data_IF_286097100375
#
_entry.id   IF_286097100375
#
_cell.length_a   1.000
_cell.length_b   1.000
_cell.length_c   1.000
_cell.angle_alpha   90.00
_cell.angle_beta   90.00
_cell.angle_gamma   90.00
#
_symmetry.space_group_name_H-M   'P 1'
#
loop_
_entity.id
_entity.type
_entity.pdbx_description
1 polymer ?
#
# COMPACT_ATOMS: atom_id res chain seq x y z
N UNK A 1 9.32 -11.67 -0.75
CA UNK A 1 11.01 -12.75 -0.59
C UNK A 1 10.85 -13.33 -1.77
N UNK A 2 9.99 -14.37 -2.33
CA UNK A 2 10.04 -15.05 -3.31
C UNK A 2 9.91 -14.36 -4.67
N UNK A 3 9.21 -13.46 -4.86
CA UNK A 3 9.35 -12.83 -6.16
C UNK A 3 10.79 -12.05 -6.28
N UNK A 4 11.46 -11.51 -5.24
CA UNK A 4 12.55 -10.87 -5.76
C UNK A 4 13.67 -11.86 -6.37
N UNK A 5 13.61 -13.04 -5.71
CA UNK A 5 14.83 -14.18 -6.04
C UNK A 5 14.23 -14.57 -7.20
N UNK A 6 13.16 -15.09 -7.79
CA UNK A 6 12.78 -15.64 -8.79
C UNK A 6 13.12 -14.47 -10.24
N UNK A 7 12.99 -13.57 -9.69
CA UNK A 7 12.86 -12.15 -10.31
C UNK A 7 13.87 -11.80 -10.83
N UNK A 8 15.24 -11.88 -10.03
CA UNK A 8 16.74 -11.05 -10.32
C UNK A 8 18.02 -12.12 -10.61
N UNK A 9 17.30 -13.15 -10.35
CA UNK A 9 18.45 -14.55 -10.52
C UNK A 9 19.95 -14.29 -10.50
N UNK A 10 20.02 -13.21 -9.26
CA UNK A 10 21.45 -12.74 -8.97
C UNK A 10 21.41 -12.44 -7.13
N UNK A 11 22.10 -12.51 -6.33
CA UNK A 11 21.51 -12.38 -5.03
C UNK A 11 22.50 -11.20 -5.03
N UNK A 12 23.24 -10.11 -5.65
CA UNK A 12 23.72 -8.66 -5.60
C UNK A 12 22.35 -8.24 -5.83
N UNK A 13 22.00 -7.76 -7.23
CA UNK A 13 20.66 -7.80 -7.54
C UNK A 13 19.30 -7.40 -6.25
N UNK A 14 19.01 -8.59 -5.52
CA UNK A 14 18.17 -8.76 -4.68
C UNK A 14 18.90 -7.95 -3.44
N UNK A 15 19.85 -8.31 -3.49
CA UNK A 15 20.63 -7.55 -1.90
C UNK A 15 20.27 -5.80 -2.49
N UNK A 16 20.70 -5.68 -3.41
CA UNK A 16 20.62 -4.13 -3.84
C UNK A 16 19.24 -3.15 -3.86
N UNK A 17 18.53 -4.19 -4.15
CA UNK A 17 17.21 -4.22 -4.07
C UNK A 17 16.29 -3.71 -3.22
N UNK A 18 16.86 -4.86 -1.72
CA UNK A 18 16.35 -4.86 -0.40
C UNK A 18 16.55 -3.81 -0.01
N UNK A 19 18.34 -3.33 -0.26
CA UNK A 19 18.92 -2.10 0.46
C UNK A 19 17.90 -0.96 -0.06
N UNK A 20 17.70 -0.73 -1.28
CA UNK A 20 17.54 0.06 -1.95
C UNK A 20 15.71 0.67 -1.12
N UNK A 21 15.03 -0.60 -1.34
CA UNK A 21 13.62 -0.53 -0.73
C UNK A 21 13.59 0.16 0.50
N UNK A 22 14.96 -0.43 1.54
CA UNK A 22 14.77 0.07 3.05
C UNK A 22 15.23 1.51 3.11
N UNK A 23 15.80 1.64 2.28
CA UNK A 23 15.94 3.87 2.14
C UNK A 23 14.54 4.36 2.31
N UNK A 24 13.54 3.95 1.15
CA UNK A 24 12.27 4.72 1.78
C UNK A 24 11.61 4.29 3.18
N UNK A 25 11.80 3.13 4.15
CA UNK A 25 11.48 3.47 5.28
C UNK A 25 12.91 3.50 6.55
N UNK A 26 13.78 4.08 6.34
CA UNK A 26 14.93 4.41 6.83
C UNK A 26 14.27 6.20 6.74
N UNK A 27 14.22 6.43 5.32
CA UNK A 27 13.53 8.11 5.13
C UNK A 27 12.30 8.27 5.99
N UNK A 28 11.40 7.52 6.08
CA UNK A 28 10.14 7.60 6.83
C UNK A 28 10.31 7.53 8.41
N UNK A 29 11.38 6.77 8.90
CA UNK A 29 11.51 6.90 10.29
C UNK A 29 12.12 8.33 10.58
N UNK A 30 12.91 8.67 9.84
CA UNK A 30 13.55 10.09 10.00
C UNK A 30 12.69 11.22 9.86
N UNK A 31 11.60 11.39 8.76
CA UNK A 31 10.81 12.03 8.87
C UNK A 31 9.47 12.00 9.93
N UNK A 32 9.47 10.72 10.32
CA UNK A 32 8.43 11.19 11.98
C UNK A 32 9.58 11.30 13.04
N UNK A 33 10.72 10.87 13.23
CA UNK A 33 11.18 11.55 13.87
C UNK A 33 11.33 13.05 14.31
N UNK A 34 11.47 13.46 12.77
CA UNK A 34 11.06 15.09 13.31
C UNK A 34 10.27 15.69 13.58
N UNK A 35 8.96 15.10 12.38
CA UNK A 35 7.57 15.65 13.15
C UNK A 35 7.15 15.45 14.26
N UNK A 36 7.11 14.05 14.67
CA UNK A 36 6.61 13.65 16.08
C UNK A 36 6.92 14.93 16.95
N UNK A 37 8.33 15.42 16.62
CA UNK A 37 9.02 16.80 17.78
C UNK A 37 8.50 18.00 17.56
N UNK A 38 7.52 18.31 16.54
CA UNK A 38 6.78 19.60 16.87
C UNK A 38 5.84 20.16 17.20
N UNK A 39 5.80 21.76 17.81
CA UNK A 39 5.00 21.92 18.54
C UNK A 39 3.28 21.55 18.36
N UNK A 40 3.64 21.60 17.04
CA UNK A 40 1.88 21.28 16.75
C UNK A 40 1.43 19.70 16.73
N UNK A 41 2.31 18.99 17.21
CA UNK A 41 1.74 17.85 17.25
C UNK A 41 1.42 17.50 18.90
N UNK A 42 2.24 18.40 19.81
CA UNK A 42 2.95 18.45 21.26
C UNK A 42 1.40 18.98 21.70
N UNK A 43 0.93 20.20 21.59
CA UNK A 43 -0.35 20.77 21.86
C UNK A 43 0.97 22.02 22.57
N UNK A 44 1.28 22.74 21.75
CA UNK A 44 2.03 23.87 22.47
C UNK A 44 0.91 25.39 22.49
N UNK A 45 1.16 25.94 23.52
CA UNK A 45 0.44 27.20 23.58
C UNK A 45 0.09 28.41 21.99
N UNK A 46 -0.11 28.95 21.14
CA UNK A 46 -0.15 30.14 20.18
C UNK A 46 -0.59 29.40 19.18
N UNK A 47 -1.85 30.19 18.78
CA UNK A 47 -2.05 30.07 17.31
C UNK A 47 -3.85 29.90 17.22
N UNK A 48 -4.88 30.67 16.22
CA UNK A 48 -6.03 30.17 15.96
C UNK A 48 -5.88 29.03 14.99
N UNK A 49 -5.23 27.67 15.26
CA UNK A 49 -5.20 27.08 14.18
C UNK A 49 -6.26 25.68 14.32
N UNK A 50 -6.88 25.43 13.49
CA UNK A 50 -8.05 24.41 13.47
C UNK A 50 -7.52 23.31 13.94
N UNK A 51 -6.32 22.39 13.96
CA UNK A 51 -5.76 21.64 14.31
C UNK A 51 -6.01 21.46 15.81
N UNK A 52 -5.95 22.48 16.69
CA UNK A 52 -6.26 22.44 17.93
C UNK A 52 -6.92 22.13 19.03
N UNK A 53 -8.25 21.87 18.42
CA UNK A 53 -9.30 21.30 18.59
C UNK A 53 -9.58 19.68 18.11
N UNK A 54 -8.39 19.16 17.35
CA UNK A 54 -8.17 17.30 17.13
C UNK A 54 -7.07 17.48 18.41
N UNK A 55 -7.37 16.39 19.16
CA UNK A 55 -6.08 15.80 20.17
C UNK A 55 -5.18 15.46 19.61
N UNK A 56 -4.26 15.77 20.47
CA UNK A 56 -2.55 15.26 20.44
C UNK A 56 -2.30 13.77 19.55
N UNK A 57 -2.65 13.10 20.36
CA UNK A 57 -2.77 11.57 19.83
C UNK A 57 -3.27 10.98 18.88
N UNK A 58 -4.96 11.98 17.95
CA UNK A 58 -5.08 11.84 17.01
C UNK A 58 -4.28 12.65 15.63
N UNK A 59 -3.90 13.53 16.11
CA UNK A 59 -2.54 14.49 15.01
C UNK A 59 -1.55 13.66 14.95
N UNK A 60 -0.93 12.72 15.83
CA UNK A 60 0.12 12.00 15.59
C UNK A 60 -0.57 10.62 14.70
N UNK A 61 -1.76 10.56 14.55
CA UNK A 61 -2.08 9.25 14.07
C UNK A 61 -2.30 9.85 12.03
N UNK A 62 -2.99 10.65 12.60
CA UNK A 62 -2.78 11.53 11.13
C UNK A 62 -1.67 11.86 10.23
N UNK A 63 -0.65 12.65 10.94
CA UNK A 63 0.58 12.61 11.01
C UNK A 63 1.59 11.44 10.35
N UNK A 64 1.46 10.24 10.86
CA UNK A 64 1.95 9.15 10.77
C UNK A 64 1.57 8.27 9.27
N UNK A 65 0.28 8.02 9.35
CA UNK A 65 -1.05 8.04 8.30
C UNK A 65 -0.73 8.69 6.66
N UNK A 66 -0.39 9.80 6.94
CA UNK A 66 0.06 10.58 6.10
C UNK A 66 1.39 10.64 5.23
N UNK A 67 2.32 10.63 6.38
CA UNK A 67 3.69 10.12 5.72
C UNK A 67 3.85 8.91 5.38
N UNK A 68 3.59 7.70 5.80
CA UNK A 68 3.47 6.51 5.01
C UNK A 68 2.69 6.71 3.90
N UNK A 69 1.49 7.00 3.33
CA UNK A 69 1.24 7.68 2.54
C UNK A 69 1.94 7.80 1.47
N UNK A 70 2.24 8.74 1.90
CA UNK A 70 3.38 9.84 0.86
C UNK A 70 4.73 9.08 0.21
N UNK A 71 5.33 8.33 1.22
CA UNK A 71 6.43 7.24 1.38
C UNK A 71 6.36 6.37 0.11
N UNK A 72 4.59 5.83 0.63
CA UNK A 72 4.11 4.63 -0.61
C UNK A 72 3.97 5.27 -2.00
N UNK A 73 3.96 6.69 -2.45
CA UNK A 73 3.20 7.04 -3.68
C UNK A 73 4.78 7.40 -3.92
N UNK A 74 5.79 8.04 -3.46
CA UNK A 74 6.80 8.45 -3.73
C UNK A 74 7.97 7.40 -3.98
N UNK A 75 7.91 6.30 -3.49
CA UNK A 75 8.10 5.18 -4.24
C UNK A 75 7.73 4.38 -5.37
N UNK A 76 6.73 4.50 -5.41
CA UNK A 76 5.98 3.55 -6.31
C UNK A 76 5.75 4.71 -7.99
N UNK A 77 6.63 5.99 -7.59
CA UNK A 77 6.96 6.81 -9.13
C UNK A 77 8.56 7.15 -9.24
N UNK A 78 9.23 6.91 -8.55
CA UNK A 78 10.35 7.26 -7.81
C UNK A 78 11.98 6.53 -7.32
N UNK A 79 13.08 6.22 -7.62
CA UNK A 79 13.26 6.96 -9.21
C UNK A 79 12.79 5.79 -10.12
N UNK A 80 13.14 5.99 -11.62
CA UNK A 80 13.29 5.47 -12.53
C UNK A 80 12.23 4.49 -13.29
N UNK A 81 10.75 5.14 -12.41
CA UNK A 81 9.73 5.16 -12.75
C UNK A 81 8.74 4.67 -11.46
N UNK A 82 10.03 4.23 -10.08
CA UNK A 82 9.44 3.83 -9.28
C UNK A 82 9.23 1.87 -8.80
N UNK A 83 8.83 1.57 -7.68
CA UNK A 83 8.48 0.49 -7.70
C UNK A 83 7.02 -0.14 -6.78
N UNK A 84 5.96 -0.07 -7.82
CA UNK A 84 4.90 -0.05 -7.23
C UNK A 84 4.28 -1.25 -6.22
N UNK A 85 4.95 -2.53 -6.30
CA UNK A 85 4.73 -3.71 -5.68
C UNK A 85 4.94 -3.87 -4.85
N UNK A 86 5.46 -3.39 -3.62
CA UNK A 86 5.12 -3.61 -1.94
C UNK A 86 4.08 -2.65 -1.63
N UNK A 87 3.26 -2.30 -2.26
CA UNK A 87 2.08 -1.16 -1.60
C UNK A 87 1.10 -1.95 -0.36
N UNK A 88 0.99 -1.83 0.58
CA UNK A 88 -0.06 -2.24 1.54
C UNK A 88 -1.09 -2.98 1.03
N UNK A 89 -1.73 -2.38 0.12
CA UNK A 89 -2.91 -2.79 -0.05
C UNK A 89 -2.77 -4.05 -0.90
N UNK A 90 -1.87 -4.50 -1.59
CA UNK A 90 -1.57 -5.26 -1.92
C UNK A 90 -1.51 -6.79 -1.12
N UNK A 91 -0.92 -6.31 -0.02
CA UNK A 91 -1.42 -7.44 1.44
C UNK A 91 -2.81 -7.55 1.74
N UNK A 92 -4.22 -7.10 1.07
CA UNK A 92 -5.11 -7.37 1.87
C UNK A 92 -6.21 -7.37 0.85
N UNK A 93 -5.31 -7.78 -0.05
CA UNK A 93 -6.60 -8.72 -1.18
C UNK A 93 -7.62 -9.58 -1.01
N UNK A 94 -7.12 -9.97 0.51
CA UNK A 94 -8.42 -11.34 0.94
C UNK A 94 -8.62 -11.03 2.34
N UNK A 95 -8.28 -9.63 2.80
CA UNK A 95 -9.37 -8.98 3.93
C UNK A 95 -10.67 -8.14 3.83
N UNK A 96 -10.89 -7.58 4.65
CA UNK A 96 -11.90 -7.45 4.98
C UNK A 96 -12.51 -5.79 4.33
N UNK A 97 -11.46 -5.14 4.40
CA UNK A 97 -11.10 -3.71 3.90
C UNK A 97 -10.86 -4.06 2.14
N UNK A 98 -10.68 -4.98 1.78
CA UNK A 98 -11.09 -4.67 0.07
C UNK A 98 -11.62 -4.35 -0.70
N UNK A 99 -13.31 -4.32 0.02
CA UNK A 99 -14.30 -3.38 -0.82
C UNK A 99 -14.06 -1.97 -0.62
N UNK A 100 -12.98 -1.23 -0.01
CA UNK A 100 -12.54 -0.13 0.23
C UNK A 100 -12.31 0.18 -1.37
N UNK A 101 -11.24 -0.39 -2.10
CA UNK A 101 -10.45 -0.85 -3.03
C UNK A 101 -11.62 0.06 -4.15
N UNK A 102 -12.66 -0.58 -4.14
CA UNK A 102 -13.58 0.20 -5.29
C UNK A 102 -13.74 1.68 -5.47
N UNK A 103 -13.54 1.88 -4.20
CA UNK A 103 -14.11 3.42 -3.53
C UNK A 103 -13.05 4.38 -4.16
N UNK A 104 -11.76 4.23 -3.44
CA UNK A 104 -10.68 4.96 -2.67
C UNK A 104 -9.20 4.65 -3.25
N UNK A 105 -9.52 3.40 -4.36
CA UNK A 105 -8.17 2.86 -4.84
C UNK A 105 -7.39 2.26 -3.90
N UNK A 106 -5.94 1.37 -4.25
CA UNK A 106 -5.16 1.36 -3.75
C UNK A 106 -4.43 1.81 -2.74
N UNK A 107 -4.02 3.30 -3.24
CA UNK A 107 -3.51 4.47 -2.30
C UNK A 107 -4.67 4.65 -1.15
N UNK A 108 -5.85 4.75 -1.38
CA UNK A 108 -6.88 5.36 -0.43
C UNK A 108 -6.79 3.64 0.70
N UNK A 109 -6.67 2.10 0.53
CA UNK A 109 -6.44 1.12 1.09
C UNK A 109 -5.46 0.96 1.86
N UNK A 110 -4.15 1.61 1.61
CA UNK A 110 -3.05 2.02 2.27
C UNK A 110 -3.11 3.30 2.96
N UNK A 111 -3.88 4.07 2.78
CA UNK A 111 -4.01 4.97 3.84
C UNK A 111 -5.10 4.18 4.95
N UNK A 112 -5.96 3.95 4.41
CA UNK A 112 -6.70 3.24 5.90
C UNK A 112 -6.07 2.06 6.81
N UNK A 113 -5.39 1.57 5.83
CA UNK A 113 -4.29 -0.14 6.73
C UNK A 113 -3.39 1.13 7.69
N UNK A 114 -2.81 2.40 6.99
CA UNK A 114 -1.64 2.99 7.39
C UNK A 114 -2.43 3.99 9.20
N UNK A 115 -3.79 4.36 8.82
CA UNK A 115 -4.44 4.56 9.88
C UNK A 115 -5.19 3.89 11.01
N UNK A 116 -5.37 2.79 10.49
CA UNK A 116 -5.54 1.54 11.38
C UNK A 116 -4.26 0.69 12.08
N UNK A 117 -3.41 0.73 11.75
CA UNK A 117 -1.96 0.44 12.03
C UNK A 117 -1.52 1.80 13.69
N UNK A 118 -1.90 3.21 12.84
CA UNK A 118 -1.58 4.07 13.81
C UNK A 118 -2.37 4.35 15.13
N UNK A 119 -3.62 3.93 14.78
CA UNK A 119 -4.68 3.50 15.93
C UNK A 119 -4.26 2.73 16.85
N UNK A 120 -3.67 1.72 16.55
CA UNK A 120 -3.75 0.57 16.94
C UNK A 120 -2.59 0.55 18.13
N UNK A 121 -1.08 1.00 17.82
CA UNK A 121 -0.22 1.97 18.15
C UNK A 121 -0.73 2.92 19.14
N UNK A 122 -1.01 3.64 19.13
CA UNK A 122 -1.32 4.94 19.87
C UNK A 122 -2.84 4.24 21.11
N UNK A 123 -3.36 2.98 20.93
CA UNK A 123 -4.30 2.58 22.21
C UNK A 123 -3.48 1.71 22.55
N UNK A 124 -2.08 0.66 22.09
CA UNK A 124 -1.25 0.35 22.84
C UNK A 124 -0.38 1.12 23.76
N UNK A 125 0.09 1.99 23.52
CA UNK A 125 0.82 3.39 24.20
C UNK A 125 -0.22 3.74 24.79
N UNK A 126 -1.17 3.72 24.87
CA UNK A 126 -2.68 4.13 25.99
C UNK A 126 -2.26 3.22 27.08
N UNK A 127 -2.74 1.66 26.90
CA UNK A 127 -2.53 0.80 28.07
C UNK A 127 -1.15 1.35 28.88
N UNK A 128 -0.19 1.16 27.99
CA UNK A 128 0.62 1.43 29.16
C UNK A 128 0.77 2.58 30.03
N UNK A 129 -0.04 3.75 29.56
CA UNK A 129 -0.23 5.24 30.09
C UNK A 129 -1.23 4.83 31.19
N UNK A 130 -2.01 3.67 31.39
CA UNK A 130 -3.04 3.29 32.31
C UNK A 130 -4.47 4.54 31.45
N UNK A 131 -4.61 4.82 30.23
CA UNK A 131 -5.86 6.04 29.63
C UNK A 131 -6.77 4.83 28.84
N UNK A 132 -7.48 4.26 29.73
CA UNK A 132 -8.98 3.87 28.69
C UNK A 132 -9.49 4.23 28.25
N UNK A 133 -9.90 5.59 27.67
CA UNK A 133 -10.52 6.06 26.98
C UNK A 133 -9.96 6.02 25.23
N UNK A 134 -8.55 6.60 25.53
CA UNK A 134 -7.57 6.77 24.09
C UNK A 134 -7.61 5.26 23.84
N UNK A 135 -7.24 4.06 24.36
CA UNK A 135 -7.84 2.82 24.52
C UNK A 135 -8.79 2.45 23.67
N UNK A 136 -9.75 2.48 24.18
CA UNK A 136 -11.25 1.82 23.86
C UNK A 136 -11.19 2.75 22.47
N UNK A 137 -11.68 4.17 22.53
CA UNK A 137 -11.83 4.61 20.80
C UNK A 137 -10.75 4.15 20.10
N UNK A 138 -9.53 4.47 20.18
CA UNK A 138 -8.68 4.01 19.15
C UNK A 138 -8.46 2.36 18.36
N UNK A 139 -8.85 1.37 19.35
CA UNK A 139 -9.07 -0.09 19.42
C UNK A 139 -10.25 0.30 18.19
N UNK A 140 -11.15 0.68 18.76
CA UNK A 140 -12.59 0.69 17.80
C UNK A 140 -12.42 1.24 16.76
N UNK A 141 -11.70 1.96 16.23
CA UNK A 141 -11.32 3.06 15.00
C UNK A 141 -10.69 2.39 14.11
N UNK A 142 -9.46 1.76 14.87
CA UNK A 142 -9.12 0.49 14.41
C UNK A 142 -9.36 -0.64 13.82
N UNK A 143 -10.15 -0.84 14.16
CA UNK A 143 -11.24 -2.35 14.15
C UNK A 143 -12.21 -1.83 12.79
N UNK A 144 -12.39 -0.71 13.23
CA UNK A 144 -13.53 -0.16 12.24
C UNK A 144 -13.06 -0.15 10.69
N UNK A 145 -11.69 0.74 10.76
CA UNK A 145 -11.06 0.89 9.24
C UNK A 145 -10.98 -0.47 8.57
N UNK A 146 -10.61 -1.28 9.75
CA UNK A 146 -10.31 -2.40 8.64
C UNK A 146 -11.52 -3.49 8.12
N UNK A 147 -12.54 -3.28 9.07
CA UNK A 147 -13.56 -4.27 8.64
C UNK A 147 -14.84 -3.50 8.25
N UNK A 148 -14.86 -2.51 8.46
CA UNK A 148 -16.49 -1.81 8.02
C UNK A 148 -16.69 -1.77 6.71
N UNK A 149 -15.91 -1.32 6.33
CA UNK A 149 -15.33 -1.46 4.46
C UNK A 149 -16.51 -3.06 4.04
N UNK A 150 -15.96 -3.96 4.60
CA UNK A 150 -16.66 -5.28 4.42
C UNK A 150 -18.82 -4.89 4.03
N UNK A 151 -18.78 -3.69 4.57
CA UNK A 151 -20.74 -3.71 4.41
C UNK A 151 -20.92 -2.70 3.06
N UNK A 152 -19.35 -2.10 2.88
CA UNK A 152 -19.52 -1.25 1.34
C UNK A 152 -20.47 -1.86 0.08
N UNK A 153 -21.68 -1.76 -0.18
CA UNK A 153 -22.45 -2.47 -1.65
C UNK A 153 -21.40 -2.21 -2.77
N UNK A 154 -20.95 -3.33 -3.17
CA UNK A 154 -20.09 -3.45 -4.97
C UNK A 154 -21.04 -3.90 -5.66
N UNK A 155 -21.56 -2.78 -6.47
CA UNK A 155 -22.52 -3.61 -7.70
C UNK A 155 -21.40 -3.77 -8.68
N UNK A 156 -21.59 -5.19 -8.96
CA UNK A 156 -20.66 -5.79 -10.02
C UNK A 156 -21.78 -6.11 -11.55
N UNK A 157 -22.31 -5.40 -11.42
CA UNK A 157 -23.57 -5.72 -12.75
C UNK A 157 -23.18 -4.64 -14.10
N UNK A 158 -23.29 -5.43 -14.97
CA UNK A 158 -22.58 -4.62 -15.93
C UNK A 158 -24.21 -3.52 -16.81
N UNK A 159 -23.25 -2.46 -16.06
CA UNK A 159 -24.00 -1.21 -16.18
C UNK A 159 -24.57 -0.63 -18.19
N UNK A 160 -23.58 -1.05 -18.73
CA UNK A 160 -23.60 -0.04 -19.98
C UNK A 160 -23.27 -1.83 -21.47
N UNK A 161 -23.26 -2.49 -20.70
CA UNK A 161 -23.18 -4.14 -21.35
C UNK A 161 -22.16 -4.88 -21.02
N UNK A 162 -21.93 -5.93 -22.04
CA UNK A 162 -21.22 -6.81 -21.69
C UNK A 162 -20.13 -6.95 -23.19
N UNK A 163 -18.51 -6.73 -22.99
CA UNK A 163 -17.80 -7.06 -24.02
C UNK A 163 -17.03 -8.09 -23.61
N UNK A 164 -17.12 -8.82 -24.18
CA UNK A 164 -16.29 -10.48 -24.63
C UNK A 164 -14.70 -9.75 -24.83
N UNK A 165 -13.10 -10.18 -23.51
CA UNK A 165 -12.51 -10.00 -23.52
C UNK A 165 -11.75 -11.15 -23.84
N UNK A 166 -10.31 -11.38 -24.14
CA UNK A 166 -9.67 -12.66 -24.79
C UNK A 166 -8.49 -11.66 -24.12
N UNK A 167 -8.03 -12.54 -22.95
CA UNK A 167 -6.84 -12.38 -21.88
C UNK A 167 -5.57 -13.18 -23.18
N UNK A 168 -4.22 -13.30 -23.26
CA UNK A 168 -3.33 -13.61 -24.02
C UNK A 168 -2.02 -13.58 -23.20
N UNK A 169 -1.61 -15.17 -23.13
CA UNK A 169 -0.11 -14.70 -22.34
C UNK A 169 0.60 -15.56 -23.25
N UNK A 170 2.12 -14.94 -23.65
CA UNK A 170 3.18 -15.30 -24.28
C UNK A 170 4.13 -16.54 -23.23
N UNK A 171 3.30 -16.67 -22.11
CA UNK A 171 4.79 -17.32 -21.47
C UNK A 171 6.30 -16.92 -21.12
N UNK A 172 6.62 -16.66 -20.65
CA UNK A 172 8.37 -16.18 -20.23
C UNK A 172 8.87 -17.54 -19.43
N UNK A 173 10.24 -17.74 -19.96
CA UNK A 173 11.04 -19.16 -19.74
C UNK A 173 11.09 -18.66 -18.05
N UNK A 174 11.39 -20.07 -17.34
CA UNK A 174 11.48 -19.49 -15.74
C UNK A 174 13.46 -19.58 -15.36
N UNK A 175 14.13 -20.07 -16.53
CA UNK A 175 15.06 -19.74 -16.51
C UNK A 175 15.63 -18.37 -17.10
N UNK A 176 16.36 -17.25 -16.21
CA UNK A 176 16.60 -15.88 -16.74
C UNK A 176 17.85 -15.59 -17.62
N UNK A 177 18.96 -16.66 -17.51
CA UNK A 177 19.84 -16.15 -18.64
C UNK A 177 18.82 -16.97 -19.73
N UNK A 178 18.04 -17.75 -20.34
CA UNK A 178 17.39 -17.70 -21.46
C UNK A 178 16.00 -16.70 -22.26
N UNK A 179 15.74 -16.40 -20.85
CA UNK A 179 14.67 -15.05 -21.11
C UNK A 179 14.78 -14.26 -21.88
N UNK A 180 16.51 -13.59 -21.78
CA UNK A 180 16.25 -12.27 -22.59
C UNK A 180 16.81 -13.09 -24.44
N UNK A 181 17.24 -14.05 -24.68
CA UNK A 181 17.20 -15.26 -25.90
C UNK A 181 15.86 -15.49 -26.26
N UNK A 182 14.92 -15.59 -25.76
CA UNK A 182 13.50 -16.05 -25.94
C UNK A 182 12.53 -14.95 -26.28
N UNK A 183 13.26 -13.94 -25.93
CA UNK A 183 12.13 -12.63 -26.56
C UNK A 183 11.30 -12.49 -27.78
N UNK A 184 11.98 -13.15 -28.70
CA UNK A 184 10.73 -13.57 -30.13
C UNK A 184 10.17 -14.66 -29.96
N UNK A 185 10.60 -15.67 -29.04
CA UNK A 185 10.07 -16.41 -29.08
C UNK A 185 8.47 -16.17 -27.80
N UNK A 186 8.59 -15.74 -27.05
CA UNK A 186 7.65 -15.18 -25.95
C UNK A 186 6.59 -13.61 -26.87
N UNK A 187 7.07 -13.10 -28.09
CA UNK A 187 6.57 -12.21 -28.89
C UNK A 187 5.83 -13.08 -30.19
N UNK A 188 6.66 -14.51 -30.17
CA UNK A 188 5.45 -15.48 -31.59
C UNK A 188 4.48 -16.00 -30.59
N UNK A 189 4.56 -16.59 -29.52
CA UNK A 189 3.74 -16.90 -28.44
C UNK A 189 2.61 -16.25 -28.77
N UNK A 190 2.79 -14.49 -28.15
CA UNK A 190 1.23 -13.72 -28.37
C UNK A 190 1.01 -13.89 -29.43
N UNK A 191 1.53 -13.60 -30.83
CA UNK A 191 1.34 -13.29 -31.92
C UNK A 191 0.18 -14.71 -32.34
N UNK A 192 0.77 -15.86 -32.22
CA UNK A 192 0.25 -16.90 -32.72
C UNK A 192 -1.42 -17.15 -31.50
N UNK A 193 -1.16 -16.97 -29.76
CA UNK A 193 -2.21 -17.60 -29.26
C UNK A 193 -3.37 -15.73 -29.49
N UNK A 194 -3.12 -14.89 -30.01
CA UNK A 194 -3.56 -13.70 -30.58
C UNK A 194 -4.34 -14.19 -31.66
N UNK A 195 -4.13 -14.59 -32.61
CA UNK A 195 -4.79 -15.21 -33.92
C UNK A 195 -5.51 -16.06 -33.61
N UNK A 196 -5.55 -17.16 -32.56
CA UNK A 196 -5.79 -18.14 -31.91
C UNK A 196 -7.69 -17.75 -31.71
N UNK A 197 -7.37 -16.28 -30.61
CA UNK A 197 -8.43 -15.62 -30.31
C UNK A 197 -9.74 -14.66 -30.98
N UNK A 198 -8.64 -14.57 -32.16
CA UNK A 198 -9.58 -13.96 -33.30
C UNK A 198 -10.21 -14.89 -34.42
N UNK A 199 -10.01 -16.13 -34.31
CA UNK A 199 -10.77 -17.23 -35.03
C UNK A 199 -11.64 -17.71 -34.47
N UNK A 200 -11.98 -17.40 -32.81
CA UNK A 200 -13.48 -17.95 -32.11
C UNK A 200 -14.59 -16.85 -32.18
#
# INVERSE_FOLDING_TARGET
LHFTMVGMGNPIGWIALTVFESLYLAGLGGAWALVSRLPQLEGAPGGRNLLRRVPAGARSVLAFALLWSGAEELRSVWPLGGFPFGRLAFAMADAPILPAAAYVGSAGVGLLVALAAACAAHAARSIHERRAVPVVVSGVLAAALLVAPRLLPLDARAQNGTVRVGAVQGNVATDFEDAFNRALEVTGNHAKATKQLAAD
#
